data_IF_888863034605
#
_entry.id   IF_888863034605
#
_cell.length_a   1.000
_cell.length_b   1.000
_cell.length_c   1.000
_cell.angle_alpha   90.00
_cell.angle_beta   90.00
_cell.angle_gamma   90.00
#
_symmetry.space_group_name_H-M   'P 1'
#
loop_
_entity.id
_entity.type
_entity.pdbx_description
1 polymer ?
#
# COMPACT_ATOMS: atom_id res chain seq x y z
N UNK A 1 22.41 2.99 -7.19
CA UNK A 1 21.48 4.54 -5.99
C UNK A 1 20.68 3.78 -5.50
N UNK A 2 19.83 4.53 -4.23
CA UNK A 2 18.77 4.60 -3.50
C UNK A 2 17.86 4.37 -4.39
N UNK A 3 16.78 2.85 -4.17
CA UNK A 3 15.85 2.93 -4.74
C UNK A 3 14.71 3.95 -4.23
N UNK A 4 13.76 3.81 -5.66
CA UNK A 4 12.78 4.75 -5.10
C UNK A 4 11.49 3.55 -4.58
N UNK A 5 10.58 4.45 -3.62
CA UNK A 5 10.39 3.32 -3.03
C UNK A 5 8.86 2.69 -3.49
N UNK A 6 8.05 3.70 -4.19
CA UNK A 6 6.72 3.32 -5.04
C UNK A 6 6.84 3.40 -5.89
N UNK A 7 7.53 4.19 -7.17
CA UNK A 7 7.95 4.11 -8.15
C UNK A 7 8.56 3.09 -8.73
N UNK A 8 9.00 2.57 -8.38
CA UNK A 8 9.59 0.79 -8.39
C UNK A 8 8.88 -0.26 -7.81
N UNK A 9 7.24 0.02 -7.65
CA UNK A 9 6.67 -1.39 -6.81
C UNK A 9 6.60 -1.77 -7.98
N UNK A 10 6.55 -3.19 -7.87
CA UNK A 10 6.29 -4.57 -8.53
C UNK A 10 5.34 -5.47 -8.70
N UNK A 11 5.36 -6.51 -9.07
CA UNK A 11 3.89 -7.14 -9.63
C UNK A 11 3.53 -8.14 -8.36
N UNK A 12 5.39 -8.49 -7.52
CA UNK A 12 5.14 -9.50 -6.17
C UNK A 12 4.50 -8.39 -5.24
N UNK A 13 5.23 -6.98 -5.08
CA UNK A 13 4.67 -5.81 -3.98
C UNK A 13 3.36 -6.46 -3.60
N UNK A 14 2.60 -6.24 -5.34
CA UNK A 14 1.13 -5.88 -5.44
C UNK A 14 0.33 -7.50 -4.87
N UNK A 15 1.12 -8.34 -5.39
CA UNK A 15 0.20 -9.74 -4.95
C UNK A 15 0.27 -9.99 -3.52
N UNK A 16 1.14 -9.57 -2.92
CA UNK A 16 1.35 -9.65 -0.99
C UNK A 16 0.29 -8.12 -1.30
N UNK A 17 0.51 -7.20 -1.16
CA UNK A 17 -0.33 -5.88 -1.03
C UNK A 17 -1.89 -6.54 -0.82
N UNK A 18 -2.26 -7.21 -2.31
CA UNK A 18 -3.59 -7.05 -2.64
C UNK A 18 -4.38 -8.68 -1.70
N UNK A 19 -3.06 -9.51 -1.80
CA UNK A 19 -3.90 -10.47 -0.36
C UNK A 19 -4.07 -10.29 1.09
N UNK A 20 -3.25 -9.10 1.47
CA UNK A 20 -3.45 -8.43 3.11
C UNK A 20 -4.81 -7.56 2.63
N UNK A 21 -4.82 -7.30 1.57
CA UNK A 21 -6.10 -6.41 1.30
C UNK A 21 -7.61 -7.00 1.09
N UNK A 22 -7.27 -8.17 0.35
CA UNK A 22 -8.48 -9.46 0.43
C UNK A 22 -8.82 -9.70 1.54
N UNK A 23 -7.93 -10.39 3.08
CA UNK A 23 -8.18 -10.33 3.90
C UNK A 23 -8.71 -9.15 4.68
N UNK A 24 -7.97 -7.95 4.74
CA UNK A 24 -8.79 -6.68 5.56
C UNK A 24 -10.61 -6.76 5.03
N UNK A 25 -10.85 -6.93 3.56
CA UNK A 25 -12.07 -7.03 2.96
C UNK A 25 -12.81 -7.94 4.02
N UNK A 26 -12.84 -9.58 3.98
CA UNK A 26 -13.61 -10.31 4.33
C UNK A 26 -13.20 -10.49 5.74
N UNK A 27 -12.57 -9.41 6.60
CA UNK A 27 -12.77 -9.35 7.80
C UNK A 27 -14.02 -8.26 8.17
N UNK A 28 -13.86 -7.15 7.66
CA UNK A 28 -15.11 -6.15 7.10
C UNK A 28 -16.50 -7.01 7.10
N UNK A 29 -16.54 -7.82 6.01
CA UNK A 29 -17.64 -8.36 5.12
C UNK A 29 -18.25 -9.44 6.38
N UNK A 30 -16.96 -10.05 6.98
CA UNK A 30 -17.86 -10.70 8.57
C UNK A 30 -18.30 -10.04 9.80
N UNK A 31 -17.53 -8.62 9.71
CA UNK A 31 -18.46 -7.75 10.56
C UNK A 31 -20.04 -7.10 10.26
N UNK A 32 -19.88 -6.60 9.07
CA UNK A 32 -21.19 -6.62 8.58
C UNK A 32 -22.02 -7.55 8.75
N UNK A 33 -21.76 -8.95 8.33
CA UNK A 33 -22.54 -10.34 9.13
C UNK A 33 -23.06 -10.20 10.15
N UNK A 34 -22.08 -10.51 11.27
CA UNK A 34 -22.50 -10.42 12.26
C UNK A 34 -23.55 -9.07 12.71
N UNK A 35 -22.91 -7.87 12.58
CA UNK A 35 -23.90 -6.82 12.64
C UNK A 35 -25.28 -6.90 12.61
N UNK A 36 -25.60 -7.29 11.69
CA UNK A 36 -27.14 -7.48 10.99
C UNK A 36 -26.45 -6.14 9.81
N UNK A 37 -25.81 -5.40 9.16
CA UNK A 37 -25.32 -4.23 8.67
C UNK A 37 -25.35 -2.84 9.51
N UNK A 38 -25.52 -3.16 10.99
CA UNK A 38 -25.49 -1.82 11.85
C UNK A 38 -23.97 -0.90 12.27
N UNK A 39 -22.96 -1.84 11.48
CA UNK A 39 -21.40 -1.09 11.55
C UNK A 39 -21.56 -0.53 10.20
N UNK A 40 -22.03 -0.48 8.89
CA UNK A 40 -22.03 -0.01 7.77
C UNK A 40 -22.49 -1.00 6.94
N UNK A 41 -21.30 -0.64 5.29
CA UNK A 41 -21.86 -1.59 4.62
C UNK A 41 -20.76 -1.79 4.13
N UNK A 42 -20.95 -3.26 2.87
CA UNK A 42 -19.56 -3.48 2.92
C UNK A 42 -19.06 -3.17 1.55
N UNK A 43 -19.02 -1.84 1.07
CA UNK A 43 -18.52 -1.19 -0.05
C UNK A 43 -17.95 -0.07 0.90
N UNK A 44 -17.90 0.21 1.56
CA UNK A 44 -17.10 1.27 2.64
C UNK A 44 -15.89 1.00 2.53
N UNK A 45 -15.35 -0.17 2.63
CA UNK A 45 -13.93 -0.97 2.73
C UNK A 45 -13.60 -1.73 0.97
N UNK A 46 -12.59 -0.79 0.61
CA UNK A 46 -12.69 -0.99 -1.14
C UNK A 46 -11.29 -1.92 -0.78
N UNK A 47 -10.95 -2.54 -2.07
CA UNK A 47 -9.55 -2.94 -2.37
C UNK A 47 -8.88 -1.93 -2.39
N UNK A 48 -7.32 -2.35 -2.30
CA UNK A 48 -6.21 -1.55 -1.99
C UNK A 48 -6.25 -0.83 -3.24
N UNK A 49 -6.02 -1.19 -4.76
CA UNK A 49 -6.53 -0.56 -5.98
C UNK A 49 -7.23 0.93 -6.18
N UNK A 50 -8.49 0.21 -5.99
CA UNK A 50 -9.39 1.17 -5.66
C UNK A 50 -9.47 2.16 -4.95
N UNK A 51 -9.12 1.82 -4.00
CA UNK A 51 -8.84 2.40 -2.62
C UNK A 51 -7.87 3.64 -2.62
N UNK A 52 -6.93 3.63 -3.51
CA UNK A 52 -5.60 4.30 -3.83
C UNK A 52 -6.33 5.49 -4.94
N UNK A 53 -6.80 4.50 -5.96
CA UNK A 53 -7.71 5.68 -7.27
C UNK A 53 -8.37 6.49 -6.70
N UNK A 54 -9.33 6.31 -6.26
CA UNK A 54 -10.10 7.09 -5.24
C UNK A 54 -10.08 8.18 -4.77
N UNK A 55 -8.66 8.51 -3.60
CA UNK A 55 -7.67 9.05 -3.30
C UNK A 55 -7.09 10.27 -3.86
N UNK A 56 -6.64 9.47 -4.95
CA UNK A 56 -5.65 10.09 -5.70
C UNK A 56 -6.35 11.11 -7.10
N UNK A 57 -7.31 10.30 -7.40
CA UNK A 57 -8.26 10.69 -8.48
C UNK A 57 -7.26 10.23 -9.90
N UNK A 58 -8.16 11.00 -10.93
CA UNK A 58 -7.77 10.82 -12.53
C UNK A 58 -6.44 11.49 -12.90
N UNK A 59 -5.31 11.73 -12.11
CA UNK A 59 -3.72 12.03 -11.98
C UNK A 59 -2.79 10.72 -12.01
N UNK A 60 -3.11 9.52 -11.91
CA UNK A 60 -2.75 8.19 -11.93
C UNK A 60 -2.53 8.20 -13.69
N UNK A 61 -1.19 7.48 -14.32
CA UNK A 61 -1.87 7.35 -15.45
C UNK A 61 -1.59 6.12 -15.86
N UNK A 62 -1.27 4.81 -14.90
CA UNK A 62 -2.23 3.55 -15.55
C UNK A 62 -2.98 3.14 -13.91
N UNK A 63 -4.44 2.81 -13.98
CA UNK A 63 -5.00 2.35 -12.93
C UNK A 63 -5.37 0.92 -13.07
N UNK A 64 -4.79 0.56 -14.10
CA UNK A 64 -5.39 -1.12 -14.43
C UNK A 64 -5.26 -2.25 -13.79
N UNK A 65 -4.39 -1.91 -12.85
CA UNK A 65 -4.34 -2.68 -11.49
C UNK A 65 -2.96 -2.08 -10.06
N UNK A 66 -2.62 -2.62 -9.39
CA UNK A 66 -2.51 -2.50 -7.83
C UNK A 66 -0.83 -1.63 -8.59
N UNK A 67 0.07 -2.55 -8.85
CA UNK A 67 1.33 -2.26 -9.79
C UNK A 67 1.18 -0.66 -10.49
N UNK A 68 0.17 -0.51 -11.15
CA UNK A 68 0.31 0.31 -12.18
C UNK A 68 -0.06 2.00 -11.31
N UNK A 69 -1.75 1.36 -10.58
CA UNK A 69 -1.74 2.98 -9.37
C UNK A 69 -0.85 3.23 -8.60
N UNK A 70 0.55 2.89 -8.10
CA UNK A 70 1.59 3.03 -7.18
C UNK A 70 2.61 3.40 -8.20
N UNK A 71 2.95 2.67 -8.87
CA UNK A 71 4.23 3.02 -10.00
C UNK A 71 3.83 4.69 -10.81
N UNK A 72 2.79 4.74 -11.14
CA UNK A 72 2.72 5.81 -11.57
C UNK A 72 1.87 6.99 -11.25
N UNK A 73 1.58 6.67 -9.58
CA UNK A 73 0.76 7.58 -8.94
C UNK A 73 2.06 9.09 -8.84
N UNK A 74 1.19 10.02 -9.53
CA UNK A 74 2.47 11.16 -9.21
C UNK A 74 2.78 11.66 -7.85
N UNK A 75 1.84 11.67 -6.84
CA UNK A 75 1.47 11.69 -5.66
C UNK A 75 2.76 11.30 -4.43
N UNK A 76 3.58 9.83 -5.53
CA UNK A 76 4.65 9.23 -5.06
C UNK A 76 6.15 9.39 -5.29
N UNK A 77 6.42 10.86 -6.26
CA UNK A 77 7.22 10.81 -7.29
C UNK A 77 8.23 11.41 -6.41
N UNK A 78 9.23 10.63 -6.87
CA UNK A 78 10.81 10.86 -5.84
C UNK A 78 10.78 10.72 -4.44
N UNK A 79 10.02 9.67 -3.96
CA UNK A 79 10.48 9.32 -2.47
C UNK A 79 11.36 7.98 -2.70
N UNK A 80 12.34 7.97 -1.93
CA UNK A 80 12.98 7.11 -1.83
C UNK A 80 13.13 6.01 -0.80
N UNK A 81 13.70 5.02 -0.70
CA UNK A 81 13.74 3.86 0.52
C UNK A 81 14.31 4.22 1.35
N UNK A 82 14.00 3.54 2.65
CA UNK A 82 14.81 3.93 4.01
C UNK A 82 16.25 3.33 3.98
N UNK A 83 17.00 3.40 3.34
CA UNK A 83 18.49 3.15 2.89
C UNK A 83 19.35 3.73 3.68
N UNK A 84 20.37 3.20 4.24
CA UNK A 84 21.72 3.45 4.73
C UNK A 84 22.76 3.13 4.15
N UNK A 85 23.75 3.58 3.67
CA UNK A 85 25.00 3.92 3.48
C UNK A 85 25.72 2.80 3.69
N UNK A 86 26.90 1.71 3.26
CA UNK A 86 27.40 0.76 3.97
C UNK A 86 28.39 0.28 3.12
N UNK A 87 29.66 -0.49 3.29
CA UNK A 87 30.44 -0.94 2.69
C UNK A 87 30.08 -0.30 1.21
N UNK A 88 30.25 0.93 1.15
CA UNK A 88 30.25 1.32 -0.88
C UNK A 88 28.92 0.99 -1.43
N UNK A 89 27.94 0.66 -0.62
CA UNK A 89 26.51 0.02 -1.42
C UNK A 89 25.30 0.77 -0.36
N UNK A 90 24.36 0.50 -0.22
CA UNK A 90 23.38 0.94 0.45
C UNK A 90 22.34 -0.18 1.08
N UNK A 91 22.22 -0.56 2.09
CA UNK A 91 21.12 -1.49 2.84
C UNK A 91 20.45 -1.19 3.88
N UNK A 92 18.83 -1.58 4.08
CA UNK A 92 17.76 -0.95 4.69
C UNK A 92 18.24 -0.51 6.07
N UNK A 93 17.69 0.54 6.29
CA UNK A 93 18.04 1.63 7.33
C UNK A 93 16.80 1.05 8.54
N UNK A 94 17.19 0.17 9.55
CA UNK A 94 15.81 -0.55 10.03
C UNK A 94 15.57 0.44 11.43
N UNK A 95 16.45 1.05 11.72
CA UNK A 95 16.34 2.74 12.70
C UNK A 95 15.39 3.50 12.39
N UNK A 96 14.74 3.47 11.16
CA UNK A 96 13.33 3.76 11.44
C UNK A 96 12.10 4.07 12.10
N UNK A 97 10.87 4.80 11.76
CA UNK A 97 10.11 4.66 12.50
C UNK A 97 9.05 3.56 11.74
N UNK A 98 9.20 3.35 10.37
CA UNK A 98 8.26 2.53 9.51
C UNK A 98 7.44 1.30 10.60
N UNK A 99 8.97 0.44 11.39
CA UNK A 99 8.33 -0.57 11.69
C UNK A 99 7.86 -0.28 13.86
N UNK A 100 8.64 0.59 14.01
CA UNK A 100 8.85 0.74 15.24
C UNK A 100 7.30 1.61 15.64
N UNK A 101 6.62 2.38 14.78
CA UNK A 101 5.42 2.59 15.30
C UNK A 101 4.13 2.23 14.15
N UNK A 102 4.47 1.21 12.81
CA UNK A 102 3.19 0.60 12.83
C UNK A 102 2.95 -0.58 13.02
N UNK A 103 3.92 -1.28 13.31
CA UNK A 103 4.55 -2.64 14.23
C UNK A 103 4.66 -2.51 15.83
N UNK A 104 4.41 -1.68 16.63
CA UNK A 104 4.86 -1.67 18.10
C UNK A 104 5.15 -3.19 18.71
N UNK A 105 5.80 -3.25 19.81
CA UNK A 105 6.60 -4.13 20.35
C UNK A 105 5.65 -4.30 21.73
#
# INVERSE_FOLDING_TARGET
ENPLFYEQWDDYSSEIADAISKERCRVWTEVINITNGAAGRVEEVLMLKDYIYKLYTVKIRDPSNTKGVFSTNPGYAGFRCPMKQEGGGWVPDFDNRYFTEDIPE
#
